data_IF_331716691325
#
_entry.id   IF_331716691325
#
_cell.length_a   1.000
_cell.length_b   1.000
_cell.length_c   1.000
_cell.angle_alpha   90.00
_cell.angle_beta   90.00
_cell.angle_gamma   90.00
#
_symmetry.space_group_name_H-M   'P 1'
#
loop_
_entity.id
_entity.type
_entity.pdbx_description
1 polymer ?
#
# COMPACT_ATOMS: atom_id res chain seq x y z
N UNK A 1 -13.45 -18.77 9.23
CA UNK A 1 -13.92 -17.85 8.46
C UNK A 1 -14.97 -18.29 8.19
N UNK A 2 -16.54 -17.88 8.16
CA UNK A 2 -17.63 -18.27 7.25
C UNK A 2 -17.84 -16.76 6.34
N UNK A 3 -17.79 -16.67 4.64
CA UNK A 3 -17.42 -15.87 4.01
C UNK A 3 -18.79 -15.35 3.91
N UNK A 4 -20.11 -16.20 3.73
CA UNK A 4 -21.24 -15.78 4.09
C UNK A 4 -21.81 -15.01 5.08
N UNK A 5 -21.38 -15.11 6.14
CA UNK A 5 -21.96 -14.40 7.53
C UNK A 5 -21.09 -13.15 8.00
N UNK A 6 -19.82 -13.10 7.93
CA UNK A 6 -18.99 -12.09 8.45
C UNK A 6 -18.25 -12.24 9.76
N UNK A 7 -19.22 -13.34 10.24
CA UNK A 7 -18.75 -13.74 11.72
C UNK A 7 -17.44 -14.30 11.44
N UNK A 8 -16.33 -14.21 12.39
CA UNK A 8 -15.20 -14.68 12.57
C UNK A 8 -15.88 -15.96 13.52
N UNK A 9 -15.61 -17.24 13.24
CA UNK A 9 -15.63 -18.29 14.05
C UNK A 9 -14.87 -18.58 15.51
N UNK A 10 -15.63 -18.76 16.87
CA UNK A 10 -14.34 -18.44 17.83
C UNK A 10 -13.12 -18.45 18.26
N UNK A 11 -13.06 -17.51 18.18
CA UNK A 11 -11.47 -16.81 18.64
C UNK A 11 -11.37 -16.62 19.74
N UNK A 12 -11.25 -16.67 20.73
CA UNK A 12 -11.35 -15.91 22.45
C UNK A 12 -9.73 -15.77 22.22
N UNK A 13 -9.56 -14.68 23.42
CA UNK A 13 -8.34 -13.99 23.83
C UNK A 13 -7.40 -15.26 24.03
N UNK A 14 -7.89 -15.98 24.57
CA UNK A 14 -7.21 -17.09 24.98
C UNK A 14 -6.25 -18.03 24.35
N UNK A 15 -7.12 -18.39 23.42
CA UNK A 15 -6.95 -18.98 21.89
C UNK A 15 -5.86 -18.42 20.99
N UNK A 16 -6.14 -17.09 21.10
CA UNK A 16 -5.51 -15.98 20.42
C UNK A 16 -3.73 -15.69 20.68
N UNK A 17 -4.20 -15.76 22.08
CA UNK A 17 -2.59 -15.78 22.95
C UNK A 17 -1.95 -17.22 22.87
N UNK A 18 -2.60 -18.47 23.13
CA UNK A 18 -1.95 -19.56 22.39
C UNK A 18 -1.44 -19.71 21.43
N UNK A 19 -2.14 -19.29 20.06
CA UNK A 19 -1.64 -19.33 18.60
C UNK A 19 -0.76 -18.56 18.44
N UNK A 20 -0.43 -17.34 19.12
CA UNK A 20 0.41 -16.74 18.80
C UNK A 20 1.66 -16.65 19.86
N UNK A 21 1.52 -17.39 20.63
CA UNK A 21 2.35 -17.01 21.67
C UNK A 21 2.90 -15.93 22.58
N UNK A 22 1.90 -15.22 22.71
CA UNK A 22 1.64 -13.83 23.30
C UNK A 22 1.08 -14.04 24.55
N UNK A 23 1.52 -13.21 25.63
CA UNK A 23 0.83 -13.56 26.67
C UNK A 23 -0.74 -13.03 26.59
N UNK A 24 -1.42 -13.52 27.70
CA UNK A 24 -3.05 -13.37 27.85
C UNK A 24 -3.43 -11.97 28.10
N UNK A 25 -2.32 -11.45 29.10
CA UNK A 25 -2.79 -10.03 29.50
C UNK A 25 -2.14 -9.49 28.35
N UNK A 26 -1.42 -9.29 27.37
CA UNK A 26 -1.17 -8.76 25.69
C UNK A 26 -2.22 -8.65 25.37
N UNK A 27 -2.46 -9.55 24.93
CA UNK A 27 -3.92 -10.07 24.15
C UNK A 27 -5.01 -8.88 24.56
N UNK A 28 -5.51 -9.31 25.92
CA UNK A 28 -6.40 -8.61 26.73
C UNK A 28 -6.27 -6.73 26.55
N UNK A 29 -5.33 -6.57 26.62
CA UNK A 29 -4.61 -5.24 26.71
C UNK A 29 -5.09 -4.34 25.21
N UNK A 30 -3.99 -5.43 24.03
CA UNK A 30 -4.60 -4.66 22.95
C UNK A 30 -6.06 -4.76 22.28
N UNK A 31 -6.56 -6.18 22.69
CA UNK A 31 -7.89 -6.32 22.15
C UNK A 31 -9.39 -5.18 22.64
N UNK A 32 -8.41 -4.34 24.16
CA UNK A 32 -9.63 -3.62 24.89
C UNK A 32 -9.20 -2.55 24.16
N UNK A 33 -7.72 -1.98 23.53
CA UNK A 33 -7.35 -0.88 23.29
C UNK A 33 -8.07 -0.64 21.84
N UNK A 34 -8.09 -1.51 20.69
CA UNK A 34 -8.71 -1.89 19.77
C UNK A 34 -10.31 -1.51 19.71
N UNK A 35 -11.31 -2.03 20.73
CA UNK A 35 -12.63 -2.12 21.06
C UNK A 35 -12.79 -0.23 21.42
N UNK A 36 -11.77 -0.02 22.50
CA UNK A 36 -12.22 1.56 22.60
C UNK A 36 -11.76 2.62 21.51
N UNK A 37 -11.36 2.24 20.05
CA UNK A 37 -10.63 2.85 18.79
C UNK A 37 -11.90 3.28 18.29
N UNK A 38 -12.56 3.99 18.37
CA UNK A 38 -13.54 5.05 17.50
C UNK A 38 -13.37 5.15 16.15
N UNK A 39 -12.04 5.07 15.69
CA UNK A 39 -12.12 5.20 14.20
C UNK A 39 -11.36 3.92 13.71
N UNK A 40 -11.56 2.59 14.10
CA UNK A 40 -11.57 1.66 13.50
C UNK A 40 -13.10 0.58 14.07
N UNK A 41 -13.37 1.02 14.85
CA UNK A 41 -14.84 0.05 15.75
C UNK A 41 -15.98 1.27 15.95
N UNK A 42 -16.64 1.51 14.87
CA UNK A 42 -17.93 2.26 15.54
C UNK A 42 -18.80 1.60 16.71
N UNK A 43 -19.01 0.49 16.86
CA UNK A 43 -19.84 -0.11 17.54
C UNK A 43 -19.38 -1.52 18.08
N UNK A 44 -19.27 -2.24 19.39
CA UNK A 44 -19.43 -3.48 20.01
C UNK A 44 -20.52 -3.93 20.88
N UNK A 45 -21.27 -5.03 19.83
CA UNK A 45 -22.48 -5.61 20.76
C UNK A 45 -21.68 -6.99 21.72
N UNK A 46 -22.04 -6.73 22.66
CA UNK A 46 -21.60 -7.34 23.58
C UNK A 46 -22.70 -8.60 24.15
N UNK A 47 -22.96 -9.15 23.45
CA UNK A 47 -23.92 -10.31 24.34
C UNK A 47 -23.34 -11.20 25.58
N UNK A 48 -24.38 -10.75 26.29
CA UNK A 48 -23.77 -11.68 27.59
C UNK A 48 -24.87 -12.64 28.08
N UNK A 49 -25.04 -13.53 27.27
CA UNK A 49 -25.83 -14.42 27.73
C UNK A 49 -25.90 -15.58 27.99
N UNK A 50 -25.35 -16.40 29.24
CA UNK A 50 -25.52 -17.76 29.69
C UNK A 50 -26.54 -18.15 30.50
N UNK A 51 -27.63 -18.91 29.56
CA UNK A 51 -28.78 -19.67 30.29
C UNK A 51 -28.06 -20.99 30.38
N UNK A 52 -28.44 -21.40 31.62
CA UNK A 52 -28.00 -23.16 31.55
C UNK A 52 -28.64 -24.02 30.02
N UNK A 53 -27.89 -24.59 29.52
CA UNK A 53 -27.91 -25.36 28.45
C UNK A 53 -28.08 -24.58 27.10
N UNK A 54 -27.32 -23.21 26.85
CA UNK A 54 -27.21 -23.14 25.53
C UNK A 54 -25.79 -21.87 25.17
N UNK A 55 -25.37 -21.64 23.89
CA UNK A 55 -24.34 -21.30 23.18
C UNK A 55 -24.04 -20.08 24.24
N UNK A 56 -22.27 -19.90 23.73
CA UNK A 56 -21.49 -18.65 24.18
C UNK A 56 -22.40 -17.87 23.37
N UNK A 57 -22.14 -16.83 23.88
CA UNK A 57 -22.18 -15.15 22.93
C UNK A 57 -21.15 -14.92 22.29
N UNK A 58 -21.01 -14.03 20.95
CA UNK A 58 -20.17 -13.84 20.42
C UNK A 58 -20.23 -12.17 20.23
N UNK A 59 -19.48 -10.73 21.02
CA UNK A 59 -19.05 -9.80 20.58
C UNK A 59 -19.14 -9.16 18.73
N UNK A 60 -19.84 -8.53 18.90
CA UNK A 60 -19.97 -8.44 16.98
C UNK A 60 -19.30 -7.07 17.09
N UNK A 61 -18.40 -6.95 16.30
CA UNK A 61 -18.01 -6.04 16.12
C UNK A 61 -18.12 -5.21 14.85
N UNK A 62 -18.33 -4.12 14.54
CA UNK A 62 -19.15 -2.79 13.84
C UNK A 62 -17.94 -2.65 13.47
N UNK A 63 -17.16 -2.49 12.24
CA UNK A 63 -15.68 -1.78 11.50
C UNK A 63 -16.58 -0.19 11.39
N UNK A 64 -15.69 1.00 11.49
CA UNK A 64 -15.86 2.18 11.66
C UNK A 64 -15.93 2.38 9.88
N UNK A 65 -17.03 3.26 9.06
CA UNK A 65 -16.79 3.08 7.98
C UNK A 65 -15.61 3.97 7.48
N UNK A 66 -14.94 3.30 6.62
CA UNK A 66 -13.55 3.55 6.87
C UNK A 66 -13.44 4.76 5.16
N UNK A 67 -13.01 6.00 5.43
CA UNK A 67 -13.09 6.63 4.43
C UNK A 67 -11.78 6.91 3.82
N UNK A 68 -11.93 5.94 2.56
CA UNK A 68 -10.17 5.59 2.05
C UNK A 68 -9.02 6.19 2.63
N UNK A 69 -9.02 6.12 3.91
CA UNK A 69 -7.68 6.05 4.38
C UNK A 69 -6.93 4.99 4.36
N UNK A 70 -7.12 4.17 3.88
CA UNK A 70 -6.60 3.02 4.17
C UNK A 70 -5.37 2.39 3.30
N UNK A 71 -4.35 1.31 3.21
CA UNK A 71 -3.45 0.82 1.81
C UNK A 71 -3.42 -0.79 2.77
N UNK A 72 -3.24 -1.45 1.60
CA UNK A 72 -3.27 -2.82 1.24
C UNK A 72 -1.78 -3.54 1.70
N UNK A 73 -2.06 -4.63 2.34
CA UNK A 73 -0.63 -5.26 2.50
C UNK A 73 -1.31 -6.35 2.45
N UNK A 74 -0.38 -7.83 2.12
CA UNK A 74 -0.17 -9.11 2.02
C UNK A 74 0.04 -9.58 3.33
N UNK A 75 -0.49 -11.01 3.92
CA UNK A 75 -0.23 -11.09 4.99
C UNK A 75 1.54 -11.39 4.97
N UNK A 76 1.67 -12.02 3.53
CA UNK A 76 3.44 -12.43 3.78
C UNK A 76 4.38 -11.45 4.45
N UNK A 77 4.19 -9.71 4.59
CA UNK A 77 4.51 -8.70 5.45
C UNK A 77 4.79 -9.30 7.07
N UNK A 78 3.61 -9.70 7.52
CA UNK A 78 3.58 -10.03 8.81
C UNK A 78 4.84 -11.39 8.87
N UNK A 79 4.76 -11.94 8.28
CA UNK A 79 5.70 -13.20 8.27
C UNK A 79 7.01 -12.97 7.67
N UNK A 80 7.50 -11.95 7.07
CA UNK A 80 8.67 -11.57 5.92
C UNK A 80 9.87 -11.54 7.50
N UNK A 81 10.72 -11.76 6.89
CA UNK A 81 12.21 -11.71 8.30
C UNK A 81 12.96 -10.37 7.67
N UNK A 82 12.52 -9.81 6.75
CA UNK A 82 12.83 -8.61 6.29
C UNK A 82 14.24 -8.54 5.93
N UNK A 83 15.01 -9.56 6.10
CA UNK A 83 16.31 -9.22 6.06
C UNK A 83 17.46 -9.10 7.30
N UNK A 84 16.35 -9.27 8.57
CA UNK A 84 16.91 -9.00 9.79
C UNK A 84 16.34 -10.00 10.62
N UNK A 85 17.90 -10.50 11.41
CA UNK A 85 17.91 -11.65 12.35
C UNK A 85 17.47 -11.85 13.38
N UNK A 86 17.23 -10.46 14.21
CA UNK A 86 16.99 -10.38 15.02
C UNK A 86 14.96 -9.79 15.18
N UNK A 87 14.43 -10.66 15.87
CA UNK A 87 12.83 -10.31 15.91
C UNK A 87 12.48 -9.37 16.39
N UNK A 88 12.79 -8.52 17.71
CA UNK A 88 12.53 -7.46 18.00
C UNK A 88 12.94 -6.41 17.22
N UNK A 89 13.54 -6.23 16.64
CA UNK A 89 14.28 -5.33 15.21
C UNK A 89 13.24 -5.32 14.43
N UNK A 90 12.87 -6.60 14.06
CA UNK A 90 12.17 -6.99 12.64
C UNK A 90 10.61 -5.97 12.78
N UNK A 91 10.33 -6.41 14.40
CA UNK A 91 8.86 -5.73 14.48
C UNK A 91 9.12 -3.78 14.42
N UNK A 92 10.20 -3.63 15.23
CA UNK A 92 10.46 -1.95 14.95
C UNK A 92 10.45 -1.87 13.72
N UNK A 93 11.18 -2.53 12.67
CA UNK A 93 11.56 -2.03 11.33
C UNK A 93 9.36 -2.07 10.61
N UNK A 94 8.81 -3.27 10.96
CA UNK A 94 7.66 -3.55 10.45
C UNK A 94 6.65 -2.75 10.73
N UNK A 95 6.60 -1.77 12.38
CA UNK A 95 5.48 -0.66 12.48
C UNK A 95 6.25 0.62 11.91
N UNK A 96 7.18 0.89 11.92
CA UNK A 96 8.02 1.74 11.42
C UNK A 96 7.40 2.22 9.29
N UNK A 97 7.99 0.78 9.19
CA UNK A 97 7.36 0.62 7.53
C UNK A 97 5.89 1.52 7.59
N UNK A 98 5.07 0.65 8.37
CA UNK A 98 3.53 0.67 8.06
C UNK A 98 3.43 1.91 8.92
N UNK A 99 3.95 3.24 9.55
CA UNK A 99 3.57 4.30 9.87
C UNK A 99 4.08 5.52 8.73
N UNK A 100 5.55 4.70 7.83
CA UNK A 100 5.68 5.98 6.44
C UNK A 100 4.92 5.29 5.58
N UNK A 101 4.25 4.31 5.43
CA UNK A 101 3.53 4.35 4.49
C UNK A 101 2.16 5.18 4.38
N UNK A 102 1.68 5.28 5.99
CA UNK A 102 0.87 5.92 5.91
C UNK A 102 0.94 7.78 6.10
N UNK A 103 2.47 7.96 5.65
CA UNK A 103 2.91 9.14 4.97
C UNK A 103 2.55 9.57 3.72
N UNK A 104 3.03 8.34 2.73
CA UNK A 104 3.30 8.31 1.43
C UNK A 104 1.96 9.04 0.97
N UNK A 105 2.77 9.71 -0.26
CA UNK A 105 1.88 9.93 -1.41
C UNK A 105 0.93 9.22 -2.10
N UNK A 106 -0.84 9.82 -1.75
CA UNK A 106 -1.74 8.57 -2.01
C UNK A 106 -1.55 7.70 -3.12
N UNK A 107 -1.88 6.72 -2.99
CA UNK A 107 -1.56 5.53 -4.33
C UNK A 107 0.10 5.27 -4.65
N UNK A 108 0.66 5.67 -3.32
CA UNK A 108 2.64 5.07 -3.88
C UNK A 108 3.16 4.66 -2.53
N UNK A 109 4.30 4.19 -2.79
CA UNK A 109 4.97 4.30 -1.58
C UNK A 109 6.01 5.10 -1.21
N UNK A 110 6.17 6.28 -1.79
CA UNK A 110 6.58 7.33 -2.17
C UNK A 110 6.75 8.20 -0.77
N UNK A 111 7.63 8.33 0.34
CA UNK A 111 7.43 10.11 1.25
C UNK A 111 8.21 10.65 0.58
N UNK A 112 7.26 12.06 -0.03
CA UNK A 112 8.60 13.08 -0.40
C UNK A 112 8.14 13.78 1.33
N UNK A 113 9.25 15.12 1.45
CA UNK A 113 9.36 15.89 2.41
C UNK A 113 8.78 17.05 1.51
N UNK A 114 8.11 17.70 2.10
CA UNK A 114 7.16 18.86 1.84
C UNK A 114 8.09 20.17 1.73
N UNK A 115 9.12 19.97 2.91
CA UNK A 115 10.54 21.05 3.11
C UNK A 115 11.48 20.34 2.86
N UNK A 116 11.82 20.34 1.78
CA UNK A 116 13.40 18.98 1.46
C UNK A 116 14.57 19.84 1.70
N UNK A 117 15.38 19.13 2.16
CA UNK A 117 16.67 19.52 2.96
C UNK A 117 17.75 19.17 1.63
N UNK A 118 18.34 20.51 1.25
CA UNK A 118 19.08 19.92 0.13
C UNK A 118 18.53 18.73 -1.10
N UNK A 119 17.75 19.23 -1.45
CA UNK A 119 16.98 18.16 -2.10
C UNK A 119 17.02 16.85 -1.75
N UNK A 120 17.18 16.76 -0.34
CA UNK A 120 16.73 15.41 0.34
C UNK A 120 15.86 15.55 1.53
N UNK A 121 15.90 13.92 1.88
CA UNK A 121 15.27 14.30 3.17
C UNK A 121 15.09 14.52 4.51
N UNK A 122 14.26 15.13 4.67
CA UNK A 122 13.85 16.23 5.79
C UNK A 122 13.91 15.40 6.92
N UNK A 123 14.30 14.72 7.36
CA UNK A 123 14.56 14.00 8.46
C UNK A 123 13.79 14.92 9.89
N UNK A 124 13.69 16.39 9.94
CA UNK A 124 13.26 16.63 11.33
C UNK A 124 11.73 16.50 11.24
N UNK A 125 11.51 17.54 9.75
CA UNK A 125 9.70 17.01 9.24
C UNK A 125 9.14 15.82 9.39
N UNK A 126 10.03 14.93 9.07
CA UNK A 126 9.68 12.89 9.06
C UNK A 126 9.19 12.93 10.57
N UNK A 127 10.86 13.09 11.75
CA UNK A 127 10.23 12.66 13.01
C UNK A 127 9.07 13.19 13.78
N UNK A 128 8.78 14.52 13.46
CA UNK A 128 7.75 15.10 14.09
C UNK A 128 6.35 14.51 13.58
N UNK A 129 6.53 13.87 11.86
CA UNK A 129 5.30 13.55 11.56
C UNK A 129 4.93 11.97 11.78
N UNK A 130 5.84 11.55 11.62
CA UNK A 130 5.89 10.42 12.91
C UNK A 130 5.77 9.94 14.39
N UNK A 131 5.90 11.21 15.63
CA UNK A 131 5.77 11.11 16.31
C UNK A 131 7.12 10.59 17.24
N UNK A 132 8.47 10.31 16.53
CA UNK A 132 9.27 9.53 17.22
C UNK A 132 10.56 10.58 17.40
N UNK A 133 11.68 10.65 18.60
CA UNK A 133 12.76 11.34 18.37
C UNK A 133 13.53 10.96 17.19
N UNK A 134 14.72 11.90 16.84
CA UNK A 134 15.08 12.03 15.86
C UNK A 134 16.40 10.84 15.91
N UNK A 135 16.72 10.18 16.90
CA UNK A 135 17.81 9.79 17.04
C UNK A 135 17.28 8.19 16.66
N UNK A 136 15.93 7.89 17.35
CA UNK A 136 15.18 6.92 16.99
C UNK A 136 15.35 6.53 15.54
N UNK A 137 14.26 7.84 14.58
CA UNK A 137 14.30 8.06 13.65
C UNK A 137 15.83 7.56 12.88
N UNK A 138 17.03 7.87 12.71
CA UNK A 138 18.14 8.37 12.13
C UNK A 138 18.31 6.46 12.07
N UNK A 139 18.39 5.76 13.42
CA UNK A 139 18.52 4.27 13.71
C UNK A 139 17.53 3.58 12.96
N UNK A 140 16.52 3.64 12.77
CA UNK A 140 15.10 3.08 12.04
C UNK A 140 15.69 3.31 10.46
N UNK A 141 16.02 4.47 9.90
CA UNK A 141 16.08 4.28 8.71
C UNK A 141 17.40 3.82 8.00
N UNK A 142 18.75 3.65 8.89
CA UNK A 142 19.69 3.00 8.73
C UNK A 142 19.57 1.29 8.98
N UNK A 143 18.63 1.00 9.58
CA UNK A 143 18.55 -0.26 9.65
C UNK A 143 17.91 -0.99 8.63
N UNK A 144 16.59 0.19 8.06
CA UNK A 144 15.68 -0.03 7.02
C UNK A 144 16.16 -0.30 5.52
N UNK A 145 17.37 0.72 5.16
CA UNK A 145 18.20 1.26 4.35
C UNK A 145 19.13 -0.53 4.17
N UNK A 146 19.95 -0.57 5.46
CA UNK A 146 20.67 -1.74 5.42
C UNK A 146 20.21 -3.20 5.09
N UNK A 147 18.81 -3.42 5.53
CA UNK A 147 17.39 -4.37 5.51
C UNK A 147 17.48 -4.20 3.95
N UNK A 148 17.41 -4.03 2.79
CA UNK A 148 16.82 -3.25 1.77
C UNK A 148 15.48 -3.17 1.40
N UNK A 149 14.67 -2.32 2.88
CA UNK A 149 13.21 -2.24 2.98
C UNK A 149 13.09 -0.73 2.30
N UNK A 150 13.88 -0.09 2.91
CA UNK A 150 13.25 1.28 2.15
C UNK A 150 14.77 2.01 1.15
N UNK A 151 14.88 2.52 0.15
CA UNK A 151 16.07 3.47 -0.43
C UNK A 151 15.34 5.42 -0.19
N UNK A 152 16.92 6.00 -0.42
CA UNK A 152 16.28 7.24 -0.31
C UNK A 152 16.24 7.47 -1.59
N UNK A 153 15.43 8.49 -2.07
CA UNK A 153 14.99 9.09 -3.33
C UNK A 153 15.22 10.28 -3.34
N UNK A 154 15.21 11.29 -4.54
CA UNK A 154 14.84 12.98 -4.69
C UNK A 154 13.93 13.19 -3.63
N UNK A 155 14.54 14.17 -2.64
CA UNK A 155 13.39 14.42 -1.77
C UNK A 155 12.49 13.90 -0.74
N UNK A 156 13.27 12.39 -0.38
CA UNK A 156 12.33 11.50 0.01
C UNK A 156 12.95 10.11 0.12
N UNK A 157 12.15 9.63 0.29
CA UNK A 157 11.98 7.42 0.61
C UNK A 157 11.03 7.22 -0.05
N UNK A 158 11.46 5.76 -0.23
CA UNK A 158 10.40 4.74 -1.34
C UNK A 158 10.79 3.54 -0.38
N UNK A 159 9.16 2.94 -0.04
CA UNK A 159 9.29 1.62 0.84
C UNK A 159 9.75 0.33 -1.07
N UNK A 160 10.68 -0.72 -0.59
CA UNK A 160 11.02 -1.67 -1.16
C UNK A 160 10.21 -2.94 -0.47
N UNK A 161 9.42 -2.99 0.47
CA UNK A 161 9.09 -4.17 0.40
C UNK A 161 7.67 -4.54 -0.34
N UNK A 162 7.61 -5.60 -0.93
CA UNK A 162 6.24 -5.83 -2.23
C UNK A 162 5.48 -5.99 -1.21
N UNK A 163 5.54 -6.22 -0.02
CA UNK A 163 4.12 -7.19 0.88
C UNK A 163 3.54 -6.02 1.46
N UNK A 164 3.97 -4.66 0.70
CA UNK A 164 2.96 -3.38 0.75
C UNK A 164 2.77 -2.92 -0.19
N UNK A 165 1.54 -3.10 -0.65
CA UNK A 165 0.91 -2.43 -1.89
C UNK A 165 1.13 -1.05 -2.28
N UNK A 166 1.27 -0.61 -3.24
CA UNK A 166 1.67 0.81 -3.54
C UNK A 166 0.24 1.44 -3.29
N UNK A 167 -1.09 1.16 -4.30
CA UNK A 167 -1.93 1.84 -4.80
C UNK A 167 -3.30 0.82 -3.94
N UNK A 168 -4.01 -0.29 -4.42
CA UNK A 168 -5.28 -0.76 -4.72
C UNK A 168 -4.82 -2.27 -5.40
N UNK A 169 -6.12 -2.86 -4.90
CA UNK A 169 -5.87 -4.10 -5.39
C UNK A 169 -7.57 -4.60 -6.25
N UNK A 170 -6.79 -4.52 -7.35
CA UNK A 170 -8.37 -4.87 -8.52
C UNK A 170 -7.88 -5.76 -9.49
N UNK A 171 -8.81 -6.60 -9.57
CA UNK A 171 -8.87 -7.58 -11.17
C UNK A 171 -8.84 -6.95 -11.83
N UNK A 172 -8.10 -5.62 -12.86
CA UNK A 172 -8.58 -5.60 -13.92
C UNK A 172 -6.84 -5.02 -14.50
N UNK A 173 -6.45 -5.69 -15.74
CA UNK A 173 -5.62 -5.28 -16.73
C UNK A 173 -4.66 -4.00 -16.07
N UNK A 174 -5.11 -2.58 -16.33
CA UNK A 174 -4.53 -1.46 -15.96
C UNK A 174 -3.70 -1.44 -14.58
N UNK A 175 -4.25 -2.24 -13.59
CA UNK A 175 -3.56 -2.33 -12.42
C UNK A 175 -3.01 -3.55 -12.06
N UNK A 176 -2.45 -4.71 -12.97
CA UNK A 176 -2.04 -5.62 -13.62
C UNK A 176 -0.48 -5.42 -14.04
N UNK A 177 -1.01 -4.72 -15.41
CA UNK A 177 0.37 -3.91 -15.84
C UNK A 177 1.26 -3.06 -14.90
N UNK A 178 0.74 -2.40 -14.81
CA UNK A 178 0.93 -1.06 -13.51
C UNK A 178 2.44 -1.58 -12.38
N UNK A 179 1.49 -3.21 -11.95
CA UNK A 179 2.50 -3.89 -10.38
C UNK A 179 3.05 -4.25 -11.27
N UNK A 180 3.11 -5.11 -12.17
CA UNK A 180 4.22 -5.65 -12.95
C UNK A 180 5.61 -4.74 -12.81
N UNK A 181 5.31 -3.17 -13.81
CA UNK A 181 5.62 -2.25 -13.95
C UNK A 181 6.80 -1.98 -13.07
N UNK A 182 5.67 -1.76 -11.76
CA UNK A 182 6.19 -1.33 -10.58
C UNK A 182 7.11 -2.34 -9.86
N UNK A 183 6.95 -3.67 -10.07
CA UNK A 183 7.72 -4.59 -9.41
C UNK A 183 8.77 -4.88 -9.89
N UNK A 184 9.16 -4.77 -11.60
CA UNK A 184 10.14 -4.81 -12.15
C UNK A 184 10.79 -3.80 -11.55
N UNK A 185 10.63 -1.95 -11.61
CA UNK A 185 11.59 -1.03 -11.48
C UNK A 185 12.33 -1.85 -9.53
N UNK A 186 11.31 -2.22 -8.57
CA UNK A 186 11.62 -2.50 -7.11
C UNK A 186 12.98 -3.58 -7.58
N UNK A 187 12.86 -4.45 -8.48
CA UNK A 187 14.05 -5.52 -8.74
C UNK A 187 14.95 -4.80 -9.17
N UNK A 188 15.12 -3.92 -9.95
CA UNK A 188 16.02 -3.21 -10.91
C UNK A 188 16.57 -1.89 -10.01
N UNK A 189 16.30 -1.93 -8.55
CA UNK A 189 16.47 -0.78 -8.23
C UNK A 189 16.41 0.84 -8.87
N UNK A 190 15.71 0.84 -9.65
CA UNK A 190 14.95 2.08 -10.47
C UNK A 190 13.87 2.66 -9.67
N UNK A 191 13.82 3.78 -9.39
CA UNK A 191 12.40 4.54 -8.68
C UNK A 191 10.75 4.35 -9.70
N UNK A 192 10.05 3.84 -9.15
CA UNK A 192 8.80 3.27 -10.10
C UNK A 192 8.06 4.61 -10.74
N UNK A 193 7.73 4.44 -11.82
CA UNK A 193 6.80 5.77 -11.95
C UNK A 193 5.46 6.10 -11.35
N UNK A 194 5.12 6.85 -11.13
CA UNK A 194 3.65 7.35 -10.48
C UNK A 194 2.80 6.98 -11.48
N UNK A 195 1.24 6.28 -10.81
CA UNK A 195 0.31 6.17 -11.72
C UNK A 195 -0.32 7.51 -12.04
N UNK A 196 -0.36 8.29 -11.24
CA UNK A 196 -0.93 9.49 -12.06
C UNK A 196 -2.32 9.52 -12.30
N UNK A 197 -3.50 8.52 -11.64
CA UNK A 197 -4.59 8.56 -11.71
C UNK A 197 -5.51 10.01 -11.64
N UNK A 198 -6.16 9.94 -12.42
CA UNK A 198 -7.27 10.94 -12.11
C UNK A 198 -8.34 9.86 -11.42
N UNK A 199 -8.97 10.59 -10.35
CA UNK A 199 -9.96 9.77 -9.25
C UNK A 199 -11.07 10.49 -9.31
N UNK A 200 -11.75 9.50 -9.90
CA UNK A 200 -13.42 10.01 -9.71
C UNK A 200 -14.50 9.62 -8.62
N UNK A 201 -15.24 9.89 -7.74
CA UNK A 201 -16.34 9.52 -7.11
C UNK A 201 -17.50 9.26 -8.41
N UNK A 202 -18.13 8.11 -8.50
CA UNK A 202 -19.29 8.42 -9.03
C UNK A 202 -20.68 8.50 -8.51
N UNK A 203 -21.83 8.37 -8.98
CA UNK A 203 -23.01 9.14 -8.13
C UNK A 203 -23.37 7.69 -7.12
N UNK A 204 -22.99 6.66 -8.12
CA UNK A 204 -23.02 5.10 -7.25
C UNK A 204 -22.13 5.36 -5.43
N UNK A 205 -20.99 5.82 -5.68
CA UNK A 205 -20.06 6.05 -4.83
C UNK A 205 -18.79 5.21 -5.00
N UNK A 206 -19.01 4.60 -6.20
CA UNK A 206 -17.61 3.34 -6.75
C UNK A 206 -16.85 4.68 -7.09
N UNK A 207 -15.60 4.26 -7.38
CA UNK A 207 -14.16 5.01 -7.61
C UNK A 207 -13.49 4.57 -8.80
N UNK A 208 -14.00 5.60 -9.51
CA UNK A 208 -12.75 5.28 -10.72
C UNK A 208 -11.86 6.00 -10.55
N UNK A 209 -10.87 5.36 -11.63
CA UNK A 209 -9.47 5.41 -11.57
C UNK A 209 -8.91 5.77 -13.24
N UNK A 210 -8.24 6.63 -13.68
CA UNK A 210 -7.63 6.29 -15.05
C UNK A 210 -6.73 7.44 -14.87
N UNK A 211 -5.59 6.58 -16.11
CA UNK A 211 -4.69 7.49 -16.56
C UNK A 211 -4.47 7.17 -18.09
N UNK A 212 -4.73 8.31 -18.55
CA UNK A 212 -4.68 7.70 -20.35
C UNK A 212 -3.36 7.20 -20.41
N UNK A 213 -2.52 7.37 -20.70
CA UNK A 213 -0.71 6.49 -20.68
C UNK A 213 -0.98 5.33 -20.55
N UNK A 214 -1.20 5.05 -19.26
CA UNK A 214 -1.35 4.00 -18.69
C UNK A 214 -2.34 3.09 -19.66
N UNK A 215 -3.47 3.61 -19.76
CA UNK A 215 -4.64 2.63 -20.66
C UNK A 215 -3.90 2.56 -22.13
N UNK A 216 -2.77 3.36 -22.61
CA UNK A 216 -2.45 3.14 -23.70
C UNK A 216 -1.09 2.28 -23.59
N UNK A 217 -0.18 2.27 -22.54
CA UNK A 217 0.73 1.34 -21.90
C UNK A 217 0.01 -0.11 -22.06
N UNK A 218 -1.18 -0.46 -21.31
CA UNK A 218 -1.92 -1.64 -21.29
C UNK A 218 -2.87 -2.42 -22.33
N UNK A 219 -2.94 -1.03 -23.59
CA UNK A 219 -3.39 -1.52 -24.79
C UNK A 219 -2.25 -2.60 -25.54
N UNK A 220 -0.98 -2.08 -25.61
CA UNK A 220 -0.11 -2.57 -25.91
C UNK A 220 0.54 -4.07 -24.70
N UNK A 221 0.92 -4.17 -24.02
CA UNK A 221 0.86 -5.38 -22.73
C UNK A 221 -0.06 -5.98 -22.90
N UNK A 222 -1.45 -5.49 -22.83
CA UNK A 222 -2.29 -6.32 -21.78
C UNK A 222 -2.73 -7.77 -22.21
N UNK A 223 -2.46 -8.11 -23.85
CA UNK A 223 -2.13 -9.41 -24.33
C UNK A 223 -1.05 -10.33 -23.54
N UNK A 224 0.50 -9.55 -23.47
CA UNK A 224 1.39 -10.59 -23.37
C UNK A 224 1.34 -10.92 -21.56
N UNK A 225 2.34 -12.17 -21.78
CA UNK A 225 2.44 -12.98 -20.20
C UNK A 225 3.53 -11.97 -19.61
N UNK A 226 3.61 -12.12 -17.96
CA UNK A 226 3.93 -11.45 -17.27
C UNK A 226 5.65 -11.60 -17.50
N UNK A 227 6.42 -12.44 -17.49
CA UNK A 227 7.74 -12.80 -17.77
C UNK A 227 7.80 -11.43 -19.16
N UNK A 228 7.34 -11.69 -20.15
CA UNK A 228 7.99 -11.34 -21.53
C UNK A 228 7.96 -9.43 -21.39
N UNK A 229 6.13 -9.19 -20.41
CA UNK A 229 6.66 -7.54 -20.01
C UNK A 229 7.71 -7.46 -19.67
N UNK A 230 8.01 -8.16 -18.64
CA UNK A 230 9.36 -8.12 -17.45
C UNK A 230 10.74 -7.77 -18.91
N UNK A 231 10.78 -9.21 -19.47
CA UNK A 231 11.83 -8.77 -20.55
C UNK A 231 11.80 -8.03 -21.28
N UNK A 232 10.93 -7.80 -21.99
CA UNK A 232 10.54 -5.88 -22.54
C UNK A 232 11.17 -4.95 -21.90
N UNK A 233 11.02 -4.57 -20.59
CA UNK A 233 11.19 -3.71 -20.08
C UNK A 233 12.81 -4.37 -19.63
N UNK A 234 13.28 -5.10 -18.85
CA UNK A 234 14.90 -5.23 -19.13
C UNK A 234 15.50 -4.65 -20.26
N UNK A 235 14.95 -4.72 -21.55
CA UNK A 235 15.69 -4.63 -22.55
C UNK A 235 15.71 -3.26 -22.85
N UNK A 236 15.14 -2.89 -22.87
CA UNK A 236 13.99 -1.31 -23.56
C UNK A 236 14.54 -0.06 -22.60
N UNK A 237 14.57 -0.20 -20.85
CA UNK A 237 14.74 1.10 -20.55
C UNK A 237 16.51 1.34 -20.09
N UNK A 238 16.82 1.97 -19.82
CA UNK A 238 18.01 2.52 -19.48
C UNK A 238 18.28 3.59 -18.60
N UNK A 239 17.11 3.79 -18.33
CA UNK A 239 17.20 5.15 -17.01
C UNK A 239 17.00 4.95 -15.64
N UNK A 240 17.93 5.38 -14.34
CA UNK A 240 17.36 5.06 -13.47
C UNK A 240 16.49 5.66 -12.73
N UNK A 241 15.53 6.97 -13.44
CA UNK A 241 14.80 7.64 -12.94
C UNK A 241 13.48 7.67 -14.06
N UNK A 242 12.45 6.78 -14.28
CA UNK A 242 11.43 6.62 -15.36
C UNK A 242 10.17 7.32 -15.04
N UNK A 243 9.19 7.66 -16.00
CA UNK A 243 7.72 8.01 -15.74
C UNK A 243 6.83 7.31 -16.46
N UNK A 244 5.85 7.40 -16.65
CA UNK A 244 4.88 6.60 -17.52
C UNK A 244 5.11 7.05 -18.92
N UNK A 245 5.57 8.34 -19.12
CA UNK A 245 6.21 9.09 -20.70
C UNK A 245 6.71 8.29 -21.50
N UNK A 246 8.23 8.24 -20.11
CA UNK A 246 9.52 7.57 -20.99
C UNK A 246 8.98 5.78 -21.15
N UNK A 247 8.46 5.37 -20.33
CA UNK A 247 7.98 3.87 -21.06
C UNK A 247 7.13 4.16 -22.00
N UNK A 248 6.12 4.98 -22.41
CA UNK A 248 5.46 4.69 -23.49
C UNK A 248 6.17 5.01 -24.42
N UNK A 249 7.19 6.15 -24.40
CA UNK A 249 8.11 6.52 -25.57
C UNK A 249 8.78 5.59 -25.86
N UNK A 250 9.62 4.73 -24.94
CA UNK A 250 10.62 3.41 -25.28
C UNK A 250 9.20 2.48 -25.68
N UNK A 251 8.48 2.28 -25.40
CA UNK A 251 7.39 0.68 -26.23
C UNK A 251 6.86 1.68 -27.50
N UNK A 252 7.54 2.98 -28.03
CA UNK A 252 6.89 3.38 -29.12
C UNK A 252 5.12 3.06 -29.25
N UNK A 253 4.77 3.85 -28.21
CA UNK A 253 3.82 4.20 -28.59
C UNK A 253 3.70 5.66 -28.45
N UNK A 254 2.96 5.94 -30.05
CA UNK A 254 2.56 7.07 -30.57
C UNK A 254 1.47 8.06 -29.77
N UNK A 255 1.59 9.04 -28.97
CA UNK A 255 0.56 9.64 -28.31
C UNK A 255 0.24 10.49 -29.65
N UNK A 256 -0.26 10.43 -31.03
CA UNK A 256 -1.12 11.43 -31.32
C UNK A 256 -1.85 12.06 -30.75
N UNK A 257 -1.23 13.18 -29.91
CA UNK A 257 -2.35 14.09 -29.43
C UNK A 257 -3.74 14.31 -30.46
N UNK A 258 -5.08 13.63 -30.19
CA UNK A 258 -5.95 13.68 -31.38
C UNK A 258 -6.28 15.11 -31.64
N UNK A 259 -5.70 15.25 -32.13
CA UNK A 259 -5.99 16.63 -33.18
C UNK A 259 -7.58 16.97 -32.55
N UNK A 260 -8.22 17.93 -31.67
CA UNK A 260 -8.92 18.88 -32.40
C UNK A 260 -10.02 18.47 -33.43
N UNK A 261 -10.62 17.31 -33.75
CA UNK A 261 -11.39 17.64 -34.75
C UNK A 261 -12.49 18.95 -34.63
N UNK A 262 -12.18 19.71 -35.01
CA UNK A 262 -13.34 21.01 -35.54
C UNK A 262 -14.10 20.54 -36.24
N UNK A 263 -15.18 20.08 -35.86
CA UNK A 263 -16.77 20.48 -35.97
C UNK A 263 -17.26 21.44 -36.80
N UNK A 264 -16.90 21.80 -38.12
CA UNK A 264 -17.33 22.70 -39.13
C UNK A 264 -18.94 22.42 -39.44
N UNK A 265 -19.84 22.03 -38.66
CA UNK A 265 -21.40 21.59 -39.41
C UNK A 265 -21.57 23.21 -40.13
N UNK A 266 -21.55 22.62 -41.76
CA UNK A 266 -22.39 24.22 -42.29
C UNK A 266 -23.60 23.51 -42.42
N UNK A 267 -24.60 24.53 -41.83
CA UNK A 267 -25.76 24.52 -42.31
C UNK A 267 -26.22 25.00 -43.21
N UNK A 268 -26.81 24.18 -43.98
CA UNK A 268 -27.25 24.47 -45.43
C UNK A 268 -28.88 25.19 -45.04
#
# INVERSE_FOLDING_TARGET
MNYKTSIADNVTEKEISEKLGISLSTVKRSVSRLKNNKNLIDKVISNNVIAEGSYKTYNKYHVAKCNEDFFYIYNSFFNDDMNIAKASERIKIKNFLLKLKALCKKETNKYISESPYLDGLNKTELSKKLGIDTKTLNKYLEMAVNAGQIKYITNGLLILNKSIIPDFKKDDTDTRIYHIIYDWCIDNGVVPPDRNDEITVMANGSIRRRNSLLVEITGKLGYMEDEDIRSLLTNRITSEEITLEYIAKVLNINNKKKEEIEYSVILD
#
